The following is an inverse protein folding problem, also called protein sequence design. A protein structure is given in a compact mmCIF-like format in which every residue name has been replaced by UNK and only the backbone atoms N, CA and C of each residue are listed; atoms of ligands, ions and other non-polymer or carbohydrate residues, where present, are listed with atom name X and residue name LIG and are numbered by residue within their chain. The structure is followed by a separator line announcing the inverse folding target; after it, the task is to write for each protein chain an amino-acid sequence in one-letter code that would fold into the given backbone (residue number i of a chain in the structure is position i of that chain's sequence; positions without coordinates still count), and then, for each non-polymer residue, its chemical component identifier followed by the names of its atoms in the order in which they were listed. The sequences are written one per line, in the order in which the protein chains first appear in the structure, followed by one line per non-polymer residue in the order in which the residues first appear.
data_IF_847775097281
#
_entry.id   IF_847775097281
#
_cell.length_a   1.000
_cell.length_b   1.000
_cell.length_c   1.000
_cell.angle_alpha   90.00
_cell.angle_beta   90.00
_cell.angle_gamma   90.00
#
_symmetry.space_group_name_H-M   'P 1'
#
loop_
_entity.id
_entity.type
_entity.pdbx_description
1 polymer ?
#
# COMPACT_ATOMS: atom_id res chain seq x y z
N UNK A 1 -21.21 13.46 -8.64
CA UNK A 1 -19.65 14.11 -7.45
C UNK A 1 -20.60 15.17 -6.50
N UNK A 2 -20.21 15.20 -5.37
CA UNK A 2 -20.83 16.53 -4.47
C UNK A 2 -20.45 17.75 -5.03
N UNK A 3 -21.34 18.48 -4.88
CA UNK A 3 -20.72 20.36 -5.37
C UNK A 3 -19.92 20.46 -4.64
N UNK A 4 -20.10 20.57 -3.31
CA UNK A 4 -19.47 21.26 -2.20
C UNK A 4 -18.19 20.22 -1.40
N UNK A 5 -16.88 20.66 -1.16
CA UNK A 5 -16.11 19.89 -0.46
C UNK A 5 -16.59 19.59 0.64
N UNK A 6 -16.19 17.97 1.05
CA UNK A 6 -16.26 18.04 2.71
C UNK A 6 -15.56 18.82 3.74
N UNK A 7 -16.14 18.71 4.91
CA UNK A 7 -15.78 19.61 6.19
C UNK A 7 -14.50 19.11 6.39
N UNK A 8 -13.96 20.03 6.79
CA UNK A 8 -11.83 20.11 7.39
C UNK A 8 -12.32 20.24 9.00
N UNK A 9 -12.37 19.21 9.95
CA UNK A 9 -12.23 19.88 11.25
C UNK A 9 -11.38 20.51 11.01
N UNK A 10 -11.01 21.34 12.84
CA UNK A 10 -10.34 22.56 13.47
C UNK A 10 -9.08 22.82 11.83
N UNK A 11 -9.13 22.36 10.93
CA UNK A 11 -7.97 22.73 9.97
C UNK A 11 -8.69 23.74 8.81
N UNK A 12 -8.82 25.00 8.72
CA UNK A 12 -9.37 25.51 7.20
C UNK A 12 -8.30 25.67 6.09
N UNK A 13 -6.94 26.50 6.56
CA UNK A 13 -6.08 26.71 5.88
C UNK A 13 -5.16 26.17 5.81
N UNK A 14 -3.78 25.50 5.30
CA UNK A 14 -2.91 24.66 4.75
C UNK A 14 -2.24 25.25 4.11
N UNK A 15 -0.84 25.51 4.56
CA UNK A 15 0.53 26.50 3.35
C UNK A 15 1.70 25.29 4.01
N UNK A 16 2.98 25.56 3.09
CA UNK A 16 3.42 24.41 3.24
C UNK A 16 5.17 25.59 2.95
N UNK A 17 5.76 24.52 3.86
CA UNK A 17 7.30 25.20 4.34
C UNK A 17 8.32 25.18 2.46
N UNK A 18 8.79 26.38 2.37
CA UNK A 18 9.68 26.49 1.81
C UNK A 18 11.13 27.07 2.19
N UNK A 19 11.89 26.21 1.90
CA UNK A 19 13.22 26.44 3.06
C UNK A 19 14.34 25.98 1.58
N UNK A 20 15.20 26.97 1.36
CA UNK A 20 16.19 26.67 0.37
C UNK A 20 17.85 25.81 1.12
N UNK A 21 17.80 26.11 2.10
CA UNK A 21 19.08 26.04 2.76
C UNK A 21 18.71 25.28 4.10
N UNK A 22 17.88 24.39 4.44
CA UNK A 22 17.57 23.12 5.42
C UNK A 22 18.99 23.10 6.17
N UNK A 23 19.08 22.94 7.50
CA UNK A 23 20.52 22.24 7.99
C UNK A 23 20.04 21.55 8.61
N UNK A 24 20.68 19.83 8.55
CA UNK A 24 20.72 18.53 9.20
C UNK A 24 20.25 18.86 10.88
N UNK A 25 18.99 18.80 11.47
CA UNK A 25 19.24 19.24 12.80
C UNK A 25 19.71 18.28 13.69
N UNK A 26 18.97 17.17 13.24
CA UNK A 26 19.11 15.81 14.22
C UNK A 26 18.60 14.36 13.42
N UNK A 27 18.48 13.20 13.84
CA UNK A 27 18.43 11.95 13.31
C UNK A 27 17.31 11.80 11.93
N UNK A 28 17.42 11.10 10.99
CA UNK A 28 16.27 10.94 10.28
C UNK A 28 15.98 12.01 9.25
N UNK A 29 15.06 13.03 8.42
CA UNK A 29 14.59 13.23 7.19
C UNK A 29 15.81 13.68 5.81
N UNK A 30 14.97 14.07 5.10
CA UNK A 30 16.30 14.95 3.89
C UNK A 30 16.26 16.23 3.73
N UNK A 31 16.83 16.02 2.89
CA UNK A 31 17.18 17.68 2.26
C UNK A 31 15.76 17.73 1.34
N UNK A 32 14.86 16.69 0.85
CA UNK A 32 13.96 16.97 0.20
C UNK A 32 12.47 17.48 1.26
N UNK A 33 12.71 16.67 1.89
CA UNK A 33 11.75 17.22 3.49
C UNK A 33 12.26 18.12 4.10
N UNK A 34 12.99 18.87 4.00
CA UNK A 34 13.71 19.48 4.63
C UNK A 34 14.13 19.58 6.18
N UNK A 35 14.44 18.61 6.51
CA UNK A 35 15.01 17.92 7.86
C UNK A 35 14.31 18.78 9.07
N UNK A 36 12.97 18.48 9.69
CA UNK A 36 12.15 19.29 10.28
C UNK A 36 12.70 18.00 11.85
N UNK A 37 13.41 19.46 12.79
CA UNK A 37 13.21 18.98 14.21
C UNK A 37 12.29 18.23 14.85
N UNK A 38 12.66 17.01 16.04
CA UNK A 38 11.72 17.13 16.53
C UNK A 38 10.89 17.94 17.28
N UNK A 39 10.97 18.92 17.81
CA UNK A 39 10.15 20.07 17.90
C UNK A 39 9.04 20.19 17.07
N UNK A 40 9.47 20.69 16.23
CA UNK A 40 8.73 21.04 14.67
C UNK A 40 7.61 20.06 14.45
N UNK A 41 8.36 18.82 14.34
CA UNK A 41 7.46 17.52 14.23
C UNK A 41 6.39 17.69 15.20
N UNK A 42 6.48 17.76 16.41
CA UNK A 42 5.48 17.71 17.57
C UNK A 42 4.40 18.55 17.75
N UNK A 43 5.56 20.22 17.07
CA UNK A 43 4.56 21.17 16.96
C UNK A 43 3.08 21.18 15.73
N UNK A 44 3.58 20.01 14.74
CA UNK A 44 2.66 20.10 13.44
C UNK A 44 1.78 18.82 13.92
N UNK A 45 1.71 18.22 14.79
CA UNK A 45 0.55 17.53 15.49
C UNK A 45 -0.55 18.52 16.30
N UNK A 46 -0.16 19.77 16.34
CA UNK A 46 -1.13 20.36 17.36
C UNK A 46 -1.98 21.17 16.42
N UNK A 47 -2.92 21.01 16.07
CA UNK A 47 -3.56 21.16 14.89
C UNK A 47 -4.45 22.57 15.07
N UNK A 48 -4.64 23.27 14.42
CA UNK A 48 -4.93 24.54 14.32
C UNK A 48 -5.94 25.17 12.94
N UNK A 49 -6.36 26.44 13.06
CA UNK A 49 -7.01 26.31 12.10
C UNK A 49 -6.30 27.01 10.60
N UNK A 50 -5.56 27.39 10.94
CA UNK A 50 -4.66 27.46 9.96
C UNK A 50 -2.89 27.26 10.40
N UNK A 51 -2.22 26.52 9.09
CA UNK A 51 -0.53 26.09 9.81
C UNK A 51 -0.28 25.96 8.70
N UNK A 52 1.18 25.76 8.51
CA UNK A 52 2.39 25.92 7.86
C UNK A 52 2.94 24.73 8.20
N UNK A 53 3.13 23.56 7.16
CA UNK A 53 3.61 22.27 7.73
C UNK A 53 4.74 22.26 6.47
N UNK A 54 6.25 21.03 7.10
CA UNK A 54 6.95 20.50 5.95
C UNK A 54 5.64 19.53 5.43
N UNK A 55 6.24 19.16 4.05
CA UNK A 55 5.41 18.40 3.57
C UNK A 55 6.38 18.42 2.19
N UNK A 56 7.37 18.05 2.17
CA UNK A 56 8.41 17.59 1.06
C UNK A 56 7.94 18.46 0.18
N UNK A 57 8.93 18.78 -0.63
CA UNK A 57 9.72 19.99 -1.97
C UNK A 57 9.50 20.98 -1.02
N UNK A 58 10.30 20.99 0.18
CA UNK A 58 11.17 22.66 0.23
C UNK A 58 12.01 23.42 -0.22
N UNK A 59 12.12 22.96 -0.93
CA UNK A 59 13.34 23.54 -2.06
C UNK A 59 12.36 23.89 -3.87
N UNK A 60 13.06 24.77 -4.72
CA UNK A 60 12.10 24.90 -5.93
C UNK A 60 11.31 26.21 -4.96
N UNK A 61 10.69 26.65 -6.36
CA UNK A 61 9.39 27.50 -6.87
C UNK A 61 8.06 26.52 -6.46
N UNK A 62 8.09 25.80 -7.20
CA UNK A 62 7.20 24.70 -7.17
C UNK A 62 7.19 23.39 -7.14
N UNK A 63 6.66 22.66 -6.78
CA UNK A 63 6.66 21.25 -6.50
C UNK A 63 7.14 20.14 -8.06
N UNK A 64 7.74 19.95 -8.50
CA UNK A 64 7.84 19.38 -8.83
C UNK A 64 8.93 19.83 -10.38
N UNK A 65 9.17 21.19 -9.93
CA UNK A 65 10.50 21.79 -10.52
C UNK A 65 11.27 22.83 -9.17
N UNK A 66 12.92 22.07 -9.83
CA UNK A 66 14.02 22.40 -9.27
C UNK A 66 13.74 21.99 -7.31
N UNK A 67 13.32 20.78 -7.38
CA UNK A 67 12.68 20.37 -5.86
C UNK A 67 13.59 18.90 -5.42
N UNK A 68 14.80 18.54 -6.48
CA UNK A 68 14.98 16.96 -6.41
C UNK A 68 13.60 15.97 -6.61
N UNK A 69 12.66 16.12 -7.25
CA UNK A 69 11.97 15.56 -7.70
C UNK A 69 11.66 15.82 -9.07
N UNK A 70 12.35 16.06 -10.05
CA UNK A 70 12.29 17.18 -10.71
C UNK A 70 11.24 16.53 -12.69
N UNK A 71 9.96 17.31 -12.53
CA UNK A 71 9.15 16.91 -13.71
C UNK A 71 9.47 17.97 -15.21
N UNK A 72 9.30 17.83 -15.93
CA UNK A 72 9.28 18.81 -17.32
C UNK A 72 7.95 19.53 -16.95
N UNK A 73 8.34 20.93 -17.50
CA UNK A 73 7.39 21.56 -17.12
C UNK A 73 6.58 21.91 -18.02
N UNK A 74 6.37 20.75 -19.69
CA UNK A 74 5.18 20.36 -20.41
C UNK A 74 4.20 19.33 -19.67
N UNK A 75 4.83 18.71 -18.90
CA UNK A 75 4.18 17.75 -17.97
C UNK A 75 3.42 18.30 -16.58
N UNK A 76 4.51 19.43 -15.76
CA UNK A 76 3.45 20.23 -14.80
C UNK A 76 2.24 21.04 -15.47
N UNK A 77 2.78 21.28 -16.44
CA UNK A 77 1.16 21.91 -17.33
C UNK A 77 0.33 21.52 -17.96
N UNK A 78 0.47 20.37 -17.90
CA UNK A 78 -0.31 19.08 -18.02
C UNK A 78 -1.17 18.79 -16.90
N UNK A 79 -0.50 18.64 -15.51
CA UNK A 79 -0.93 18.26 -14.28
C UNK A 79 -1.51 19.34 -13.70
N UNK A 80 -1.46 20.37 -14.04
CA UNK A 80 -1.89 21.65 -13.67
C UNK A 80 -3.53 21.84 -14.37
N UNK A 81 -3.73 21.31 -15.48
CA UNK A 81 -4.72 21.27 -16.25
C UNK A 81 -5.59 19.80 -15.49
N UNK A 82 -5.14 19.37 -14.58
CA UNK A 82 -6.06 17.89 -14.01
C UNK A 82 -6.94 18.63 -13.05
N UNK A 83 -8.14 18.70 -13.04
CA UNK A 83 -9.19 18.87 -12.36
C UNK A 83 -10.65 17.97 -11.97
N UNK A 84 -10.65 17.99 -10.65
CA UNK A 84 -12.10 17.12 -10.53
C UNK A 84 -11.00 15.72 -9.66
N UNK A 85 -11.24 14.49 -10.81
CA UNK A 85 -10.35 13.29 -10.59
C UNK A 85 -9.49 12.86 -11.07
N UNK A 86 -8.22 12.46 -10.23
CA UNK A 86 -6.98 11.61 -10.48
C UNK A 86 -7.10 10.07 -10.35
N UNK A 87 -6.89 9.48 -10.94
CA UNK A 87 -6.24 8.41 -10.65
C UNK A 87 -4.67 8.18 -11.31
N UNK A 88 -3.76 7.67 -9.64
CA UNK A 88 -2.03 8.08 -9.74
C UNK A 88 -1.50 6.78 -9.65
N UNK A 89 -0.66 6.70 -10.29
CA UNK A 89 0.05 5.20 -10.24
C UNK A 89 1.38 5.56 -10.46
N UNK A 90 3.00 4.83 -9.80
CA UNK A 90 4.35 4.99 -10.02
C UNK A 90 4.87 3.50 -10.27
N UNK A 91 5.80 3.49 -10.67
CA UNK A 91 7.06 2.36 -11.07
C UNK A 91 7.99 3.28 -11.52
N UNK A 92 8.84 3.02 -10.01
CA UNK A 92 10.52 3.10 -9.74
C UNK A 92 11.18 2.24 -10.16
N UNK A 93 12.26 1.98 -10.62
CA UNK A 93 13.57 0.85 -10.59
C UNK A 93 13.13 -0.29 -11.84
N UNK A 94 12.09 0.47 -12.47
CA UNK A 94 11.54 -0.44 -13.15
C UNK A 94 11.24 -2.54 -12.80
N UNK A 95 10.51 -1.90 -11.85
CA UNK A 95 9.77 -2.91 -10.46
C UNK A 95 8.93 -3.69 -11.36
N UNK A 96 7.84 -3.53 -12.10
CA UNK A 96 6.71 -3.46 -12.24
C UNK A 96 6.57 -3.42 -13.97
N UNK A 97 5.50 -4.41 -14.13
CA UNK A 97 4.99 -3.77 -15.73
C UNK A 97 3.82 -3.03 -15.60
N UNK A 98 3.22 -1.94 -16.38
CA UNK A 98 2.27 -1.43 -16.41
C UNK A 98 1.24 -2.16 -16.57
N UNK A 99 0.56 -1.87 -15.68
CA UNK A 99 -0.99 -2.48 -15.56
C UNK A 99 -2.03 -1.29 -15.99
N UNK A 100 -2.85 -1.59 -17.51
CA UNK A 100 -3.77 -1.02 -17.54
C UNK A 100 -5.31 -0.83 -16.66
N UNK A 101 -5.66 0.33 -16.55
CA UNK A 101 -7.37 0.22 -16.17
C UNK A 101 -8.09 -0.38 -17.03
N UNK A 102 -9.12 -0.98 -16.57
CA UNK A 102 -9.83 -1.65 -17.50
C UNK A 102 -11.49 -0.97 -16.84
N UNK A 103 -12.34 -1.28 -17.55
CA UNK A 103 -13.82 -1.15 -17.43
C UNK A 103 -14.06 0.10 -17.05
N UNK A 104 -13.42 0.98 -17.75
CA UNK A 104 -13.72 2.75 -17.51
C UNK A 104 -14.57 3.41 -18.10
N UNK A 105 -15.46 3.71 -18.06
CA UNK A 105 -16.49 4.27 -18.75
C UNK A 105 -16.13 5.37 -19.72
N UNK A 106 -16.58 5.61 -21.12
CA UNK A 106 -16.37 6.65 -21.64
C UNK A 106 -15.96 8.37 -21.27
N UNK A 107 -17.26 8.34 -20.09
CA UNK A 107 -17.64 9.51 -18.96
C UNK A 107 -16.17 9.74 -18.30
N UNK A 108 -15.56 8.62 -17.92
CA UNK A 108 -14.61 8.76 -16.93
C UNK A 108 -13.27 8.58 -18.03
N UNK A 109 -12.84 8.34 -19.17
CA UNK A 109 -12.15 8.34 -19.92
C UNK A 109 -11.95 9.78 -20.16
N UNK A 110 -13.04 10.31 -20.05
CA UNK A 110 -12.90 12.17 -20.50
C UNK A 110 -12.91 13.19 -19.40
N UNK A 111 -12.98 12.51 -18.03
CA UNK A 111 -13.08 13.19 -17.00
C UNK A 111 -11.92 13.12 -15.69
N UNK A 112 -11.90 12.11 -16.02
CA UNK A 112 -10.32 11.50 -15.00
C UNK A 112 -9.02 11.42 -15.69
N UNK A 113 -8.38 12.26 -14.90
CA UNK A 113 -6.70 12.13 -15.23
C UNK A 113 -5.94 11.14 -14.95
N UNK A 114 -5.64 10.54 -15.82
CA UNK A 114 -4.70 8.91 -15.30
C UNK A 114 -2.69 9.37 -15.97
N UNK A 115 -2.22 9.44 -14.36
CA UNK A 115 -0.99 9.81 -14.31
C UNK A 115 -0.21 8.47 -13.99
N UNK A 116 0.89 8.05 -14.89
CA UNK A 116 1.51 7.22 -14.00
C UNK A 116 3.25 8.29 -13.94
N UNK A 117 3.98 8.22 -12.70
CA UNK A 117 4.80 8.26 -12.25
C UNK A 117 6.77 7.40 -12.51
N UNK A 118 7.12 7.75 -13.34
CA UNK A 118 8.44 6.81 -13.53
C UNK A 118 10.06 7.22 -13.25
N UNK A 119 10.75 6.63 -13.28
CA UNK A 119 11.98 6.77 -13.15
C UNK A 119 12.86 6.78 -14.65
N UNK A 120 13.96 7.79 -15.04
CA UNK A 120 14.78 7.36 -16.35
C UNK A 120 14.59 6.40 -17.18
N UNK A 121 14.68 5.03 -15.61
CA UNK A 121 15.28 3.51 -16.50
C UNK A 121 14.30 2.99 -16.29
N UNK A 122 13.40 3.45 -15.83
CA UNK A 122 11.80 2.72 -16.32
C UNK A 122 11.18 3.45 -17.36
N UNK A 123 11.55 4.98 -17.69
CA UNK A 123 11.27 4.93 -18.62
C UNK A 123 11.96 4.61 -20.04
N UNK A 124 13.12 4.45 -19.75
CA UNK A 124 14.46 3.66 -20.83
C UNK A 124 13.67 2.53 -21.26
N UNK A 125 13.16 1.14 -20.45
CA UNK A 125 12.70 -0.27 -20.24
C UNK A 125 11.46 0.62 -21.42
N UNK A 126 10.64 1.28 -20.94
CA UNK A 126 9.61 1.76 -21.90
C UNK A 126 9.38 1.73 -23.39
N UNK A 127 10.20 2.60 -23.50
CA UNK A 127 11.07 2.74 -25.06
C UNK A 127 11.38 1.77 -25.71
N UNK A 128 12.17 1.05 -25.20
CA UNK A 128 13.02 -0.39 -25.71
C UNK A 128 11.67 -1.30 -25.41
N UNK A 129 10.30 -1.12 -25.46
CA UNK A 129 9.56 -2.21 -25.13
C UNK A 129 8.49 -1.82 -26.66
N UNK A 130 8.63 -0.70 -26.79
CA UNK A 130 7.36 -0.06 -27.97
C UNK A 130 6.20 0.35 -27.60
N UNK A 131 6.27 0.07 -26.02
CA UNK A 131 4.82 0.62 -25.32
C UNK A 131 4.44 2.28 -25.18
N UNK A 132 5.67 3.06 -25.02
CA UNK A 132 5.78 4.60 -25.17
C UNK A 132 5.00 5.36 -26.52
N UNK A 133 3.83 5.94 -26.67
CA UNK A 133 3.40 6.67 -27.80
C UNK A 133 4.14 8.00 -28.15
N UNK A 134 4.11 8.51 -28.89
CA UNK A 134 4.54 9.76 -29.30
C UNK A 134 3.91 10.88 -28.37
N UNK A 135 2.68 10.63 -27.41
CA UNK A 135 1.96 11.55 -27.12
C UNK A 135 2.81 11.06 -25.42
N UNK A 136 3.64 10.74 -24.88
CA UNK A 136 3.66 9.89 -23.80
C UNK A 136 3.09 9.10 -22.90
N UNK A 137 1.67 8.72 -23.40
CA UNK A 137 1.19 7.86 -22.96
C UNK A 137 1.48 6.07 -23.75
N UNK A 138 0.82 5.62 -22.68
CA UNK A 138 0.87 3.49 -22.39
C UNK A 138 -0.84 3.91 -22.30
N UNK A 139 -1.23 3.14 -22.94
CA UNK A 139 -2.72 3.63 -22.97
C UNK A 139 -3.45 4.24 -22.49
N UNK A 140 -3.93 4.02 -21.19
CA UNK A 140 -4.97 5.38 -20.34
C UNK A 140 -4.00 6.43 -19.38
N UNK A 141 -3.26 5.38 -19.57
CA UNK A 141 -1.68 6.14 -18.25
C UNK A 141 -1.13 7.35 -19.31
N UNK A 142 -0.74 8.91 -18.77
CA UNK A 142 0.00 9.48 -19.42
C UNK A 142 1.75 9.60 -18.72
N UNK A 143 2.51 9.17 -18.94
CA UNK A 143 3.86 8.80 -18.48
C UNK A 143 4.40 10.35 -17.87
N UNK A 144 5.13 10.34 -16.59
CA UNK A 144 5.38 11.37 -15.80
C UNK A 144 7.16 11.35 -15.85
N UNK A 145 8.01 11.09 -16.37
CA UNK A 145 9.50 10.94 -16.41
C UNK A 145 9.82 11.95 -14.91
N UNK A 146 10.25 11.59 -13.71
CA UNK A 146 10.68 11.82 -12.76
C UNK A 146 12.33 11.92 -12.57
N UNK A 147 13.02 13.38 -12.78
CA UNK A 147 14.57 13.35 -12.74
C UNK A 147 14.98 13.86 -11.77
N UNK A 148 15.95 13.56 -11.05
CA UNK A 148 16.91 14.26 -9.83
C UNK A 148 16.00 13.31 -8.59
N UNK A 149 16.12 12.34 -8.83
CA UNK A 149 14.96 11.57 -7.33
C UNK A 149 15.72 11.89 -5.84
N UNK A 150 15.10 12.40 -5.06
CA UNK A 150 15.46 12.72 -3.64
C UNK A 150 15.96 11.76 -2.68
N UNK A 151 15.90 10.26 -3.09
CA UNK A 151 16.44 9.09 -2.52
C UNK A 151 17.23 8.17 -3.36
N UNK A 152 17.86 7.15 -2.68
CA UNK A 152 18.64 6.12 -3.58
C UNK A 152 17.65 5.00 -3.25
N UNK A 153 16.32 4.76 -2.55
CA UNK A 153 15.25 4.25 -2.46
C UNK A 153 14.62 3.98 -3.00
N UNK A 154 14.56 3.41 -4.34
CA UNK A 154 13.26 3.72 -5.35
C UNK A 154 11.75 3.21 -4.90
N UNK A 155 11.32 2.55 -3.45
CA UNK A 155 10.49 2.31 -2.63
C UNK A 155 10.01 3.91 -1.79
N UNK A 156 11.27 4.72 -1.48
CA UNK A 156 10.72 5.82 -1.02
C UNK A 156 10.42 6.77 -1.74
N UNK A 157 10.86 6.66 -3.25
CA UNK A 157 10.93 7.81 -4.08
C UNK A 157 9.07 7.47 -4.53
N UNK A 158 8.94 6.24 -4.68
CA UNK A 158 7.74 6.09 -4.75
C UNK A 158 6.42 6.52 -3.62
N UNK A 159 6.77 6.57 -1.89
CA UNK A 159 6.04 7.38 -1.44
C UNK A 159 5.88 9.14 -1.63
N UNK A 160 6.28 9.55 -2.64
CA UNK A 160 6.51 10.99 -2.88
C UNK A 160 4.92 11.38 -3.96
N UNK A 161 4.97 10.31 -4.88
CA UNK A 161 3.67 11.11 -5.70
C UNK A 161 1.96 9.76 -4.91
N UNK A 162 2.62 8.73 -3.89
CA UNK A 162 1.66 8.21 -2.96
C UNK A 162 1.14 9.03 -2.11
N UNK A 163 1.77 10.04 -1.22
CA UNK A 163 1.49 10.73 -0.33
C UNK A 163 1.38 12.27 -0.34
N UNK A 164 1.85 12.85 -1.47
CA UNK A 164 1.80 14.24 -1.79
C UNK A 164 1.20 14.85 -3.44
N UNK A 165 -0.07 13.94 -3.63
CA UNK A 165 -0.53 14.22 -4.93
C UNK A 165 -1.12 15.54 -4.80
N UNK A 166 -1.75 15.85 -3.52
CA UNK A 166 -2.21 17.04 -3.22
C UNK A 166 -1.01 18.21 -3.31
N UNK A 167 0.22 18.08 -3.37
CA UNK A 167 1.54 19.07 -3.65
C UNK A 167 1.61 19.11 -5.30
N UNK A 168 1.65 17.83 -5.90
CA UNK A 168 1.45 17.61 -7.34
C UNK A 168 0.38 18.03 -7.92
N UNK A 169 -0.54 17.93 -7.89
CA UNK A 169 -1.78 17.92 -8.53
C UNK A 169 -2.72 18.97 -7.57
N UNK A 170 -2.39 20.25 -7.43
CA UNK A 170 -3.33 21.33 -6.25
C UNK A 170 -4.79 21.70 -7.02
N UNK A 171 -4.65 21.21 -8.33
CA UNK A 171 -6.70 21.85 -8.52
C UNK A 171 -7.21 20.71 -8.77
N UNK A 172 -6.64 19.47 -8.37
CA UNK A 172 -7.30 18.00 -8.23
C UNK A 172 -7.94 18.08 -7.26
N UNK A 173 -9.21 17.40 -6.89
CA UNK A 173 -10.35 17.10 -5.86
C UNK A 173 -10.40 16.09 -5.09
N UNK A 174 -10.14 14.91 -5.93
CA UNK A 174 -10.16 13.81 -5.43
C UNK A 174 -9.08 12.55 -6.39
N UNK A 175 -8.45 12.24 -5.54
CA UNK A 175 -7.19 11.05 -6.09
C UNK A 175 -7.67 9.64 -5.69
N UNK A 176 -7.53 8.56 -6.19
CA UNK A 176 -7.09 7.21 -6.16
C UNK A 176 -5.47 6.80 -6.10
N UNK A 177 -4.79 6.72 -5.52
CA UNK A 177 -3.71 6.12 -5.54
C UNK A 177 -3.91 4.51 -5.93
N UNK A 178 -3.16 4.11 -6.63
CA UNK A 178 -2.77 2.83 -6.75
C UNK A 178 -1.72 2.15 -7.55
N UNK A 179 -1.03 1.37 -6.91
CA UNK A 179 0.52 0.63 -6.66
C UNK A 179 0.52 0.50 -7.80
N UNK A 180 1.69 0.14 -8.82
CA UNK A 180 2.40 -0.33 -10.09
C UNK A 180 1.75 -1.47 -10.46
N UNK A 181 2.04 -2.29 -9.49
CA UNK A 181 1.44 -3.65 -9.79
C UNK A 181 0.53 -4.29 -9.81
N UNK A 182 -0.91 -3.41 -9.45
CA UNK A 182 -2.13 -3.14 -9.42
C UNK A 182 -2.85 -2.87 -10.57
N UNK A 183 -3.52 -3.80 -11.02
CA UNK A 183 -4.78 -3.38 -11.99
C UNK A 183 -5.86 -3.00 -11.32
N UNK A 184 -6.46 -1.48 -11.94
CA UNK A 184 -8.02 -0.82 -11.53
C UNK A 184 -8.98 -1.75 -12.16
N UNK A 185 -9.52 -2.17 -11.90
CA UNK A 185 -10.74 -2.83 -12.86
C UNK A 185 -12.52 -2.67 -12.74
N UNK A 186 -12.41 -1.21 -11.64
CA UNK A 186 -13.21 -0.78 -11.42
C UNK A 186 -13.63 0.83 -11.72
N UNK A 187 -14.61 1.52 -12.13
CA UNK A 187 -14.37 3.31 -12.57
C UNK A 187 -14.28 3.56 -11.18
N UNK A 188 -13.38 5.00 -11.45
CA UNK A 188 -12.82 5.69 -10.57
C UNK A 188 -14.15 6.35 -9.88
N UNK A 189 -15.48 6.56 -10.35
CA UNK A 189 -16.44 7.39 -9.31
C UNK A 189 -17.45 6.43 -9.37
N UNK A 190 -17.48 5.00 -9.26
CA UNK A 190 -17.96 3.86 -8.69
C UNK A 190 -17.21 4.13 -7.28
N UNK A 191 -16.12 3.85 -7.40
CA UNK A 191 -15.43 3.65 -6.11
C UNK A 191 -15.22 4.90 -4.97
N UNK A 192 -15.62 5.85 -5.83
CA UNK A 192 -15.46 7.33 -4.81
C UNK A 192 -16.77 7.20 -4.11
N UNK A 193 -17.63 6.99 -4.73
CA UNK A 193 -19.32 6.69 -4.40
C UNK A 193 -19.05 5.88 -3.34
N UNK A 194 -18.50 4.76 -3.64
CA UNK A 194 -18.79 3.49 -2.18
C UNK A 194 -17.67 4.05 -0.91
N UNK A 195 -16.52 4.56 -1.12
CA UNK A 195 -15.60 4.35 -0.18
C UNK A 195 -15.24 5.93 0.56
N UNK A 196 -15.86 7.05 -0.04
CA UNK A 196 -16.06 8.47 0.51
C UNK A 196 -17.66 8.76 0.43
N UNK A 197 -18.16 9.19 -0.26
CA UNK A 197 -19.70 9.97 -0.60
C UNK A 197 -20.86 9.23 0.28
N UNK A 198 -20.79 7.84 0.25
CA UNK A 198 -21.76 7.10 0.88
C UNK A 198 -20.80 7.39 2.33
N UNK A 199 -20.09 7.02 2.58
CA UNK A 199 -19.15 7.06 3.84
C UNK A 199 -19.16 8.32 4.34
N UNK A 200 -19.72 9.41 3.75
CA UNK A 200 -19.00 10.56 4.56
C UNK A 200 -18.02 10.76 5.05
N UNK A 201 -16.79 10.23 4.32
CA UNK A 201 -15.61 10.07 3.74
C UNK A 201 -15.04 11.11 3.39
N UNK A 202 -13.61 11.82 3.77
CA UNK A 202 -12.23 12.65 2.95
C UNK A 202 -11.71 11.43 2.89
N UNK A 203 -11.32 10.40 3.28
CA UNK A 203 -9.75 9.37 3.28
C UNK A 203 -10.55 7.82 3.79
N UNK A 204 -10.48 7.14 2.78
CA UNK A 204 -10.79 5.67 2.61
C UNK A 204 -8.95 4.86 2.32
N UNK A 205 -9.23 3.64 3.19
CA UNK A 205 -7.99 3.01 2.89
C UNK A 205 -8.35 1.31 3.39
N UNK A 206 -7.73 0.54 2.48
CA UNK A 206 -7.98 -0.77 3.33
C UNK A 206 -6.89 -1.40 4.43
N UNK A 207 -7.76 -1.85 5.36
CA UNK A 207 -6.88 -2.80 6.34
C UNK A 207 -5.88 -3.53 5.44
N UNK A 208 -4.82 -3.88 6.39
CA UNK A 208 -4.14 -4.93 6.16
C UNK A 208 -4.80 -6.59 6.07
N UNK A 209 -4.30 -7.53 5.30
CA UNK A 209 -5.07 -8.80 4.97
C UNK A 209 -4.95 -9.64 6.14
N UNK A 210 -3.57 -9.56 7.02
CA UNK A 210 -3.17 -10.64 8.06
C UNK A 210 -2.69 -9.85 9.59
N UNK A 211 -2.42 -8.79 9.34
CA UNK A 211 -1.67 -8.37 9.81
C UNK A 211 -2.35 -6.84 10.69
N UNK A 212 -3.01 -6.75 11.76
CA UNK A 212 -3.56 -5.56 12.31
C UNK A 212 -2.91 -4.58 13.84
N UNK A 213 -1.88 -5.36 14.08
CA UNK A 213 -0.87 -4.67 15.04
C UNK A 213 0.30 -4.35 14.47
N UNK A 214 0.58 -2.97 14.56
CA UNK A 214 1.91 -2.49 14.34
C UNK A 214 3.35 -3.25 14.52
N UNK A 215 3.16 -3.48 15.53
CA UNK A 215 4.30 -4.26 15.81
C UNK A 215 4.28 -5.52 15.44
N UNK A 216 3.43 -6.29 15.14
CA UNK A 216 3.13 -7.54 14.41
C UNK A 216 3.95 -6.78 12.86
N UNK A 217 3.68 -6.30 12.45
CA UNK A 217 3.48 -5.34 11.14
C UNK A 217 5.51 -5.48 10.81
N UNK A 218 5.89 -4.99 12.18
CA UNK A 218 7.27 -4.65 12.40
C UNK A 218 8.34 -5.74 12.01
N UNK A 219 7.94 -7.27 13.23
CA UNK A 219 8.02 -8.19 13.02
C UNK A 219 8.30 -8.83 11.83
N UNK A 220 7.37 -8.83 10.73
CA UNK A 220 7.51 -9.12 9.52
C UNK A 220 8.00 -8.74 8.69
N UNK A 221 8.55 -7.37 8.88
CA UNK A 221 9.61 -6.50 8.03
C UNK A 221 10.69 -7.05 8.56
N UNK A 222 11.16 -7.21 9.63
CA UNK A 222 12.07 -7.51 10.29
C UNK A 222 12.76 -9.17 9.31
N UNK A 223 11.65 -9.69 9.81
CA UNK A 223 11.84 -11.62 9.06
C UNK A 223 11.82 -11.55 7.39
N UNK A 224 10.93 -10.71 6.96
CA UNK A 224 11.14 -10.61 5.65
C UNK A 224 12.56 -9.58 4.95
N UNK A 225 13.08 -9.20 5.63
CA UNK A 225 14.43 -8.26 5.84
C UNK A 225 14.28 -7.06 4.52
N UNK A 226 13.06 -6.56 4.90
CA UNK A 226 12.52 -5.06 4.18
C UNK A 226 13.02 -4.53 4.70
N UNK A 227 13.88 -4.25 5.51
CA UNK A 227 14.91 -2.64 6.06
C UNK A 227 15.79 -3.76 7.22
N UNK A 228 17.01 -2.63 7.59
CA UNK A 228 17.60 -3.38 8.46
C UNK A 228 16.63 -3.40 9.96
N UNK A 229 17.10 -4.09 10.51
CA UNK A 229 16.27 -4.71 12.20
C UNK A 229 16.63 -3.27 12.56
N UNK A 230 17.60 -3.03 13.35
CA UNK A 230 18.06 -2.30 13.52
C UNK A 230 16.87 -0.46 13.72
N UNK A 231 17.23 -0.35 12.36
CA UNK A 231 16.24 1.06 12.00
C UNK A 231 14.40 0.64 12.40
N UNK A 232 14.21 -0.56 11.94
CA UNK A 232 12.82 -0.53 12.49
C UNK A 232 12.36 -0.96 13.97
N UNK A 233 13.28 -1.35 14.50
CA UNK A 233 13.28 -1.56 16.42
C UNK A 233 13.63 -0.08 16.60
N UNK A 234 14.46 0.95 16.35
CA UNK A 234 14.21 2.19 16.43
C UNK A 234 13.29 3.39 16.22
N UNK A 235 12.25 2.93 15.39
CA UNK A 235 11.28 3.41 14.55
C UNK A 235 9.92 3.03 15.82
N UNK A 236 10.27 1.88 15.72
CA UNK A 236 8.79 1.29 16.86
C UNK A 236 9.38 1.52 18.19
N UNK A 237 10.45 1.81 18.75
CA UNK A 237 10.65 2.05 19.79
C UNK A 237 10.35 3.71 20.32
N UNK A 238 10.78 4.33 19.15
CA UNK A 238 10.76 5.86 19.52
C UNK A 238 9.07 5.85 19.52
N UNK A 239 7.89 5.22 18.58
CA UNK A 239 6.79 5.48 18.61
C UNK A 239 6.06 4.98 20.72
N UNK A 240 6.57 3.50 20.78
CA UNK A 240 6.09 3.54 21.56
C UNK A 240 6.81 4.41 23.31
N UNK A 241 7.44 5.08 22.53
CA UNK A 241 8.10 6.07 23.94
C UNK A 241 6.94 7.43 23.66
N UNK A 242 6.11 7.26 22.92
CA UNK A 242 5.28 8.42 22.36
C UNK A 242 3.88 7.66 22.40
N UNK A 243 3.55 6.49 23.18
CA UNK A 243 2.68 6.31 23.66
C UNK A 243 1.61 5.39 22.72
N UNK A 244 2.39 4.95 21.58
CA UNK A 244 2.18 3.68 20.61
C UNK A 244 1.69 2.03 21.39
N UNK A 245 0.55 2.16 21.46
CA UNK A 245 -0.52 0.60 22.25
C UNK A 245 -0.43 -0.34 21.19
N UNK A 246 -0.36 -1.70 21.52
CA UNK A 246 -0.45 -2.54 20.84
C UNK A 246 -2.55 -2.25 20.31
N UNK A 247 -2.54 -2.91 19.08
CA UNK A 247 -3.70 -2.75 18.47
C UNK A 247 -4.56 -4.14 19.68
N UNK A 248 -5.89 -3.07 19.57
CA UNK A 248 -6.69 -3.42 20.45
C UNK A 248 -8.63 -3.06 19.89
N UNK A 249 -9.60 -3.87 20.22
CA UNK A 249 -10.76 -3.48 19.96
C UNK A 249 -11.33 -2.01 20.69
N UNK A 250 -10.52 -1.43 21.50
CA UNK A 250 -10.76 0.09 22.33
C UNK A 250 -10.33 1.07 20.50
N UNK A 251 -9.34 0.49 20.15
CA UNK A 251 -9.59 1.52 19.08
C UNK A 251 -10.55 1.82 18.34
N UNK A 252 -11.33 0.77 17.94
CA UNK A 252 -12.91 1.19 17.24
C UNK A 252 -13.37 2.63 17.33
N UNK A 253 -13.70 2.92 15.93
CA UNK A 253 -14.52 2.53 15.07
C UNK A 253 -13.04 1.80 13.81
N UNK A 254 -12.27 1.84 14.07
CA UNK A 254 -10.23 1.57 13.45
C UNK A 254 -10.57 0.52 13.61
N UNK A 255 -10.25 -0.55 12.69
CA UNK A 255 -10.15 -2.15 12.72
C UNK A 255 -8.98 -2.78 12.39
N UNK A 256 -7.65 -2.00 12.02
CA UNK A 256 -6.73 -2.03 11.95
C UNK A 256 -5.17 -0.47 12.39
N UNK A 257 -4.37 -1.19 13.04
CA UNK A 257 -2.59 -0.09 13.13
C UNK A 257 -2.43 -0.42 11.62
N UNK A 258 -2.34 -1.67 10.81
CA UNK A 258 -1.69 -1.32 9.66
C UNK A 258 -2.65 -1.65 8.29
N UNK A 259 -2.51 -0.29 7.70
CA UNK A 259 -3.38 -0.36 6.54
C UNK A 259 -2.31 -1.17 5.61
N UNK A 260 -3.37 -2.00 4.36
CA UNK A 260 -2.89 -2.10 3.02
C UNK A 260 -2.50 -0.87 2.03
N UNK A 261 -1.52 -0.36 2.08
CA UNK A 261 -1.14 0.94 1.60
C UNK A 261 -1.46 0.57 -0.26
N UNK A 262 -1.57 -0.13 -0.60
CA UNK A 262 -1.22 -0.53 -2.27
C UNK A 262 -2.78 0.44 -2.94
N UNK A 263 -3.75 0.84 -2.33
CA UNK A 263 -4.63 1.85 -2.70
C UNK A 263 -4.88 2.28 -1.62
N UNK A 264 -5.31 4.01 -1.84
CA UNK A 264 -5.22 5.05 -1.04
C UNK A 264 -6.58 5.92 -1.78
N UNK A 265 -7.72 6.10 -1.38
CA UNK A 265 -8.84 6.47 -1.99
C UNK A 265 -9.05 8.31 -0.92
N UNK A 266 -9.00 9.55 -1.80
CA UNK A 266 -8.82 10.85 -1.26
C UNK A 266 -9.21 11.78 -1.81
N UNK A 267 -9.90 12.80 -0.79
CA UNK A 267 -11.05 14.24 -1.41
C UNK A 267 -9.68 14.95 -0.76
N UNK A 268 -8.79 15.79 -1.05
CA UNK A 268 -7.91 17.10 -1.46
C UNK A 268 -8.79 17.86 -0.14
N UNK A 269 -8.45 17.53 0.66
CA UNK A 269 -9.41 18.56 2.11
C UNK A 269 -8.00 19.29 2.69
N UNK A 270 -8.00 20.20 3.88
CA UNK A 270 -6.90 20.70 4.56
C UNK A 270 -6.42 19.45 5.56
N UNK A 271 -7.53 18.51 6.09
CA UNK A 271 -7.48 17.71 7.23
C UNK A 271 -6.70 16.40 6.56
N UNK A 272 -7.24 16.26 5.42
CA UNK A 272 -6.76 15.04 4.94
C UNK A 272 -5.02 15.31 3.99
N UNK A 273 -4.79 16.33 3.83
CA UNK A 273 -3.32 16.99 3.51
C UNK A 273 -2.96 17.14 4.21
N UNK A 274 -3.12 17.35 5.36
CA UNK A 274 -2.18 17.36 7.13
C UNK A 274 -1.66 16.30 7.12
N UNK A 275 -2.75 15.18 6.96
CA UNK A 275 -2.54 13.79 7.46
C UNK A 275 -1.61 13.46 6.78
N UNK A 276 -1.65 13.44 4.95
CA UNK A 276 -0.88 13.01 4.43
C UNK A 276 0.78 13.34 4.69
N UNK A 277 0.67 14.43 4.52
CA UNK A 277 1.93 15.39 4.95
C UNK A 277 3.06 14.97 6.12
N UNK A 278 1.81 14.66 7.16
CA UNK A 278 2.59 13.91 8.60
C UNK A 278 3.12 12.42 8.13
N UNK A 279 1.76 11.89 7.49
CA UNK A 279 2.49 10.40 7.48
C UNK A 279 4.01 10.36 6.20
N UNK A 280 3.74 11.50 5.36
CA UNK A 280 5.21 11.47 4.46
C UNK A 280 6.26 11.60 5.32
N UNK A 281 6.32 12.73 6.13
CA UNK A 281 7.32 13.10 7.28
C UNK A 281 7.85 12.43 7.78
N UNK A 282 7.03 11.00 8.44
CA UNK A 282 7.50 10.21 9.10
C UNK A 282 7.94 9.14 8.47
N UNK A 283 7.70 8.83 6.78
CA UNK A 283 8.32 8.40 6.16
C UNK A 283 9.92 8.43 5.70
N UNK A 284 9.47 9.80 5.73
CA UNK A 284 11.17 10.67 4.87
C UNK A 284 11.64 10.31 6.05
N UNK A 285 11.16 10.57 7.51
CA UNK A 285 12.22 10.34 9.29
C UNK A 285 12.91 9.14 9.43
N UNK A 286 12.18 7.93 9.22
CA UNK A 286 12.54 6.46 9.34
C UNK A 286 12.71 5.68 8.50
N UNK A 287 11.70 4.37 8.29
CA UNK A 287 11.84 3.84 6.90
C UNK A 287 11.06 3.98 5.71
N UNK A 288 11.52 3.51 4.49
CA UNK A 288 9.96 3.52 4.04
C UNK A 288 9.25 2.67 4.09
N UNK A 289 8.46 2.05 5.30
CA UNK A 289 7.51 1.43 5.68
C UNK A 289 6.50 2.08 6.19
N UNK A 290 5.51 2.48 5.11
CA UNK A 290 4.31 3.27 5.06
C UNK A 290 3.56 3.01 6.33
N UNK A 291 3.55 1.29 6.26
CA UNK A 291 3.06 0.89 7.23
C UNK A 291 3.36 0.81 8.74
N UNK A 292 4.02 1.08 8.88
CA UNK A 292 4.69 1.17 10.48
C UNK A 292 4.64 2.61 10.94
N UNK A 293 4.29 3.64 9.88
CA UNK A 293 3.97 5.28 10.64
C UNK A 293 2.37 5.69 10.59
N UNK A 294 1.91 4.90 10.25
CA UNK A 294 0.45 5.31 9.65
C UNK A 294 -0.38 5.17 11.14
N UNK A 295 -0.18 4.28 11.89
CA UNK A 295 -0.88 4.38 13.23
C UNK A 295 -0.53 5.40 14.35
N UNK A 296 0.52 5.94 14.66
CA UNK A 296 1.29 7.06 14.62
C UNK A 296 0.68 8.22 14.46
N UNK A 297 0.52 8.56 13.44
CA UNK A 297 0.19 9.86 12.70
C UNK A 297 -1.49 9.87 12.54
N UNK A 298 -2.24 8.84 12.84
CA UNK A 298 -3.61 8.66 12.80
C UNK A 298 -4.03 8.80 13.62
N UNK A 299 -3.58 8.69 14.79
CA UNK A 299 -3.94 8.68 16.26
C UNK A 299 -3.88 9.74 16.39
N UNK A 300 -2.34 10.36 16.16
CA UNK A 300 -2.73 12.07 17.16
C UNK A 300 -3.49 13.14 16.35
N UNK A 301 -3.64 12.43 14.97
CA UNK A 301 -4.63 13.63 14.44
C UNK A 301 -5.93 13.02 14.73
N UNK A 302 -6.42 12.25 15.14
CA UNK A 302 -7.61 11.66 15.53
C UNK A 302 -7.88 12.16 17.09
N UNK A 303 -6.86 12.10 17.97
CA UNK A 303 -6.77 12.85 19.41
C UNK A 303 -7.18 14.60 19.19
N UNK A 304 -6.59 15.17 18.11
CA UNK A 304 -7.08 16.25 18.19
C UNK A 304 -7.95 17.11 16.99
N UNK A 305 -8.51 16.00 16.65
CA UNK A 305 -9.81 16.91 15.16
C UNK A 305 -10.63 16.10 15.55
N UNK A 306 -10.82 14.53 15.85
CA UNK A 306 -12.01 13.55 15.81
C UNK A 306 -12.52 13.51 14.50
N UNK A 307 -11.37 14.11 13.47
CA UNK A 307 -11.22 12.96 12.33
C UNK A 307 -10.50 11.60 12.15
N UNK A 308 -11.36 11.07 10.77
CA UNK A 308 -10.91 9.99 11.10
C UNK A 308 -11.17 9.16 9.83
N UNK A 309 -10.58 7.78 9.63
CA UNK A 309 -10.39 7.25 8.27
C UNK A 309 -11.00 6.41 8.04
N UNK A 310 -11.78 5.99 6.61
CA UNK A 310 -12.87 5.12 5.99
C UNK A 310 -11.70 3.52 6.11
N UNK A 311 -11.75 2.93 7.14
CA UNK A 311 -11.32 2.03 7.04
C UNK A 311 -11.82 0.53 7.05
N UNK A 312 -11.67 0.43 5.40
CA UNK A 312 -12.38 -0.74 4.88
C UNK A 312 -11.88 -2.34 4.67
N UNK A 313 -12.41 -2.80 4.29
CA UNK A 313 -11.83 -4.67 4.44
C UNK A 313 -11.26 -5.00 3.22
N UNK A 314 -9.44 -6.11 3.16
CA UNK A 314 -9.20 -5.89 2.07
C UNK A 314 -9.72 -6.67 0.55
N UNK A 315 -11.04 -7.99 1.42
CA UNK A 315 -11.90 -8.38 0.11
C UNK A 315 -12.56 -7.37 -0.64
N UNK A 316 -12.81 -6.15 0.22
CA UNK A 316 -13.45 -4.88 -0.23
C UNK A 316 -12.65 -4.06 -1.48
N UNK A 317 -11.59 -4.10 -1.22
CA UNK A 317 -10.20 -3.99 -2.23
C UNK A 317 -9.96 -4.53 -3.60
N UNK A 318 -10.11 -5.83 -3.19
CA UNK A 318 -9.91 -7.28 -4.22
C UNK A 318 -10.93 -7.03 -5.14
N UNK A 319 -12.15 -6.50 -4.83
CA UNK A 319 -13.47 -6.09 -5.51
C UNK A 319 -13.03 -5.11 -6.80
N UNK A 320 -12.30 -4.29 -6.79
CA UNK A 320 -11.74 -3.26 -7.59
C UNK A 320 -10.71 -3.05 -7.99
N UNK A 321 -9.25 -3.89 -7.40
CA UNK A 321 -8.29 -4.37 -8.57
C UNK A 321 -7.78 -5.27 -8.12
N UNK A 322 -6.96 -5.90 -8.73
CA UNK A 322 -6.15 -7.24 -9.19
C UNK A 322 -4.92 -6.89 -8.85
N UNK A 323 -3.96 -8.27 -8.61
CA UNK A 323 -2.89 -7.88 -8.28
C UNK A 323 -2.26 -8.64 -9.64
N UNK A 324 -1.10 -8.02 -10.20
CA UNK A 324 -0.67 -8.07 -11.60
C UNK A 324 1.34 -8.93 -10.39
N UNK A 325 1.73 -9.90 -11.36
CA UNK A 325 2.86 -10.17 -11.02
C UNK A 325 4.10 -9.34 -11.14
N UNK A 326 4.88 -9.06 -10.20
CA UNK A 326 6.32 -8.14 -10.15
C UNK A 326 7.21 -8.60 -11.39
N UNK A 327 7.69 -7.94 -12.30
CA UNK A 327 8.57 -8.13 -13.36
C UNK A 327 9.70 -9.58 -13.30
N UNK A 328 10.19 -8.95 -11.97
CA UNK A 328 11.37 -10.00 -11.62
C UNK A 328 10.54 -11.89 -11.74
N UNK A 329 9.68 -11.64 -11.36
CA UNK A 329 8.82 -12.64 -11.20
C UNK A 329 8.31 -13.80 -12.75
N UNK A 330 7.94 -12.63 -13.34
CA UNK A 330 7.65 -12.98 -15.13
C UNK A 330 8.98 -13.40 -15.57
N UNK A 331 9.78 -12.66 -15.57
CA UNK A 331 11.43 -12.60 -16.41
C UNK A 331 11.46 -14.47 -15.96
N UNK A 332 11.07 -14.64 -14.83
CA UNK A 332 11.78 -16.24 -14.62
C UNK A 332 10.46 -17.40 -14.58
N UNK A 333 9.56 -16.83 -15.49
CA UNK A 333 8.49 -17.72 -16.39
C UNK A 333 8.68 -18.67 -17.30
N UNK A 334 8.97 -19.71 -17.30
CA UNK A 334 9.22 -20.30 -18.57
C UNK A 334 7.74 -19.45 -19.60
N UNK A 335 7.99 -19.85 -20.77
CA UNK A 335 7.50 -19.42 -22.14
C UNK A 335 5.76 -19.94 -22.12
N UNK A 336 5.24 -19.34 -22.13
CA UNK A 336 3.75 -20.79 -22.92
C UNK A 336 3.96 -21.15 -23.75
N UNK A 337 3.58 -22.08 -24.02
CA UNK A 337 3.66 -23.28 -24.82
C UNK A 337 3.30 -22.46 -26.14
N UNK A 338 3.60 -22.63 -27.40
CA UNK A 338 3.45 -21.72 -28.95
C UNK A 338 2.04 -22.16 -29.14
N UNK A 339 1.04 -21.72 -29.11
CA UNK A 339 -0.30 -21.85 -29.76
C UNK A 339 -0.18 -22.62 -31.25
N UNK A 340 0.00 -23.96 -30.92
CA UNK A 340 0.05 -24.72 -32.21
C UNK A 340 0.62 -26.16 -31.93
N UNK A 341 1.38 -26.30 -30.13
CA UNK A 341 1.81 -27.53 -29.78
C UNK A 341 0.71 -28.11 -29.18
N UNK A 342 -0.63 -28.45 -29.90
CA UNK A 342 -1.62 -29.87 -29.68
C UNK A 342 -0.96 -30.89 -30.69
N UNK A 343 -0.12 -31.71 -30.00
CA UNK A 343 0.32 -32.99 -30.05
C UNK A 343 -0.77 -33.85 -29.73
N UNK A 344 -1.04 -34.68 -30.29
CA UNK A 344 -2.12 -35.88 -29.60
C UNK A 344 -1.06 -37.17 -29.22
N UNK A 345 -1.25 -36.42 -27.79
CA UNK A 345 -0.44 -37.54 -27.01
C UNK A 345 -2.17 -38.37 -26.61
N UNK A 346 -1.83 -39.64 -26.94
CA UNK A 346 -3.26 -40.67 -27.03
C UNK A 346 -2.91 -40.51 -25.23
N UNK A 347 -3.95 -40.84 -24.35
CA UNK A 347 -3.87 -41.52 -23.02
C UNK A 347 -2.77 -42.35 -22.65
N UNK A 348 -1.83 -42.45 -21.23
CA UNK A 348 -1.41 -43.34 -20.93
C UNK A 348 -2.45 -44.48 -21.19
N UNK A 349 -2.27 -46.07 -21.85
CA UNK A 349 -2.29 -47.14 -21.28
C UNK A 349 -2.32 -47.54 -19.81
N UNK A 350 -3.31 -47.54 -19.08
CA UNK A 350 -3.32 -48.19 -17.45
C UNK A 350 -2.28 -49.66 -17.98
N UNK A 351 -1.19 -49.66 -16.72
CA UNK A 351 -1.04 -50.72 -16.68
C UNK A 351 -1.49 -51.91 -16.05
N UNK A 352 -1.25 -53.04 -16.95
CA UNK A 352 -1.83 -54.54 -17.02
C UNK A 352 -1.77 -54.91 -15.74
N UNK A 353 -2.51 -56.07 -15.18
CA UNK A 353 -2.39 -56.09 -13.66
C UNK A 353 -1.39 -58.02 -14.12
N UNK A 354 -0.37 -58.06 -13.91
CA UNK A 354 -0.02 -59.05 -14.39
C UNK A 354 -0.44 -60.16 -12.73
N UNK A 355 -1.24 -61.51 -13.15
CA UNK A 355 -1.35 -62.48 -12.38
C UNK A 355 0.06 -63.11 -12.21
N UNK A 356 0.24 -63.04 -10.83
CA UNK A 356 1.11 -64.38 -10.26
C UNK A 356 0.54 -65.50 -9.40
N UNK A 357 0.14 -66.69 -10.17
CA UNK A 357 -0.65 -67.75 -9.86
C UNK A 357 0.68 -68.32 -9.18
N UNK A 358 0.21 -68.37 -7.60
CA UNK A 358 1.47 -69.83 -6.56
C UNK A 358 1.55 -71.17 -7.43
N UNK A 359 1.81 -72.06 -7.46
CA UNK A 359 1.95 -73.11 -7.43
C UNK A 359 2.23 -74.17 -6.29
N UNK A 360 1.51 -74.79 -6.12
CA UNK A 360 0.96 -75.80 -5.18
C UNK A 360 2.04 -76.37 -4.53
N UNK A 361 2.29 -77.05 -3.40
CA UNK A 361 1.28 -77.70 -2.31
C UNK A 361 2.49 -78.48 -1.47
N UNK A 362 1.66 -78.21 0.04
CA UNK A 362 1.55 -79.57 1.61
C UNK A 362 2.17 -78.64 2.68
N UNK A 363 1.36 -78.91 3.71
CA UNK A 363 0.58 -79.46 4.24
C UNK A 363 0.00 -79.19 5.59
N UNK A 364 -1.09 -79.37 5.91
CA UNK A 364 -2.31 -79.62 7.12
C UNK A 364 -2.05 -78.69 7.65
N UNK A 365 -3.34 -78.47 8.47
CA UNK A 365 -4.57 -78.48 9.81
C UNK A 365 -4.13 -77.09 10.55
N UNK A 366 -5.08 -76.28 11.30
CA UNK A 366 -6.84 -76.75 11.72
C UNK A 366 -6.90 -75.02 12.46
N UNK A 367 -8.80 -74.64 12.24
CA UNK A 367 -9.36 -74.34 12.88
C UNK A 367 -8.92 -72.92 13.70
N UNK A 368 -9.52 -71.72 12.90
CA UNK A 368 -10.84 -71.08 13.67
C UNK A 368 -10.82 -70.92 14.99
N UNK A 369 -11.45 -69.82 15.73
CA UNK A 369 -12.11 -69.12 15.64
C UNK A 369 -12.17 -67.27 16.11
N UNK A 370 -12.58 -66.49 15.28
CA UNK A 370 -13.79 -64.84 16.01
C UNK A 370 -13.62 -64.22 16.43
N UNK A 371 -13.62 -62.68 16.22
CA UNK A 371 -14.27 -61.78 16.30
C UNK A 371 -15.11 -61.36 17.50
N UNK A 372 -14.93 -60.38 17.84
CA UNK A 372 -16.25 -59.19 18.10
C UNK A 372 -15.93 -58.67 19.69
N UNK A 373 -16.04 -57.03 19.69
CA UNK A 373 -16.65 -56.07 20.27
C UNK A 373 -16.80 -55.82 21.41
N UNK A 374 -16.22 -54.61 22.45
CA UNK A 374 -17.05 -53.35 22.70
C UNK A 374 -17.00 -53.79 24.36
N UNK A 375 -17.01 -52.80 25.04
CA UNK A 375 -17.82 -51.60 26.18
C UNK A 375 -17.04 -51.49 27.51
N UNK A 376 -16.83 -49.61 27.59
CA UNK A 376 -16.90 -49.69 28.77
C UNK A 376 -16.38 -49.68 29.91
N UNK A 377 -15.82 -49.03 31.57
CA UNK A 377 -16.31 -48.35 32.51
C UNK A 377 -15.23 -47.56 33.10
N UNK A 378 -15.75 -46.43 33.91
CA UNK A 378 -15.44 -45.55 34.74
C UNK A 378 -14.50 -45.75 36.23
N UNK A 379 -13.83 -45.41 37.08
CA UNK A 379 -14.16 -44.50 38.30
C UNK A 379 -13.08 -43.77 38.12
N UNK A 380 -13.66 -42.58 38.78
CA UNK A 380 -14.26 -41.67 40.50
C UNK A 380 -12.78 -41.38 41.31
N UNK A 381 -13.02 -40.32 41.71
CA UNK A 381 -12.05 -39.10 42.65
C UNK A 381 -11.68 -39.52 43.38
N UNK A 382 -10.56 -38.37 44.11
CA UNK A 382 -10.88 -37.75 45.29
C UNK A 382 -9.48 -37.25 45.87
N UNK A 383 -9.66 -35.72 46.25
CA UNK A 383 -9.29 -34.30 46.97
C UNK A 383 -9.03 -34.48 48.54
N UNK A 384 -7.59 -34.00 49.05
CA UNK A 384 -7.38 -33.52 50.10
C UNK A 384 -5.79 -32.88 49.94
N UNK A 385 -5.96 -31.74 50.46
CA UNK A 385 -5.66 -31.09 51.37
C UNK A 385 -4.76 -30.77 52.36
N UNK A 386 -4.02 -29.51 52.54
CA UNK A 386 -3.04 -29.31 53.51
C UNK A 386 -3.09 -29.46 55.20
N UNK A 387 -2.15 -29.33 55.88
CA UNK A 387 -1.52 -28.92 56.79
C UNK A 387 -0.10 -29.30 57.29
N UNK A 388 1.12 -28.73 57.81
CA UNK A 388 0.99 -27.74 58.68
C UNK A 388 1.68 -28.37 60.09
N UNK A 389 3.30 -27.95 59.88
CA UNK A 389 4.23 -27.56 61.61
C UNK A 389 5.16 -27.11 60.71
#
# INVERSE_FOLDING_TARGET
MPKAPSYSPVIQNLTYIYEKNSTKSEFGGSAFGGYPSLKQRLESYHVKESMTVHCGFVAGDKPGRNTGFDIEDSDIFEMDQCRGVLVASAIFGAYDLIQQPKNISDLSKKNVCFFMFVDEQTEGFLKSSSNLDQSKRVGLWRIVVVHNLPYNDPRRNGKVPKLLLHRLFPNVRYSLWVDGKLELIVDPYQILERFLWRKNASFAISRHYKRFDVFVEAEANKAAAKYANASIDFQIDFYKKEGLTPYSEAKLPITSDVPEGCVVIREHIPISNLFTCLWFNEVDRFTSRDQLSFSTVRDKIMFMTNWTVNMFWDCERRNFVVQGYHRDILEHWAPPPPLGALVNSNPPSLPALIDEIPKTVENVSTKIPTIRRRRDRKSSRHRKVATGM
#
